data_IF_727007667495
#
_entry.id   IF_727007667495
#
_cell.length_a   1.000
_cell.length_b   1.000
_cell.length_c   1.000
_cell.angle_alpha   90.00
_cell.angle_beta   90.00
_cell.angle_gamma   90.00
#
_symmetry.space_group_name_H-M   'P 1'
#
loop_
_entity.id
_entity.type
_entity.pdbx_description
1 polymer ?
#
# COMPACT_ATOMS: atom_id res chain seq x y z
N UNK A 1 38.13 11.35 -5.72
CA UNK A 1 39.35 12.44 -4.93
C UNK A 1 38.53 12.98 -3.82
N UNK A 2 37.35 12.32 -3.15
CA UNK A 2 37.25 12.37 -1.64
C UNK A 2 36.15 13.73 -1.41
N UNK A 3 35.88 14.49 -2.27
CA UNK A 3 35.41 15.68 -2.07
C UNK A 3 34.14 15.29 -1.57
N UNK A 4 33.15 16.29 -0.85
CA UNK A 4 31.82 16.07 -1.02
C UNK A 4 31.14 16.06 -2.64
N UNK A 5 30.40 15.66 -2.69
CA UNK A 5 29.44 15.90 -4.31
C UNK A 5 28.48 16.68 -3.97
N UNK A 6 28.12 17.20 -2.74
CA UNK A 6 27.17 18.43 -2.78
C UNK A 6 27.70 19.55 -2.41
N UNK A 7 29.59 19.50 -2.08
CA UNK A 7 30.13 20.42 -1.83
C UNK A 7 29.11 21.86 -2.31
N UNK A 8 29.22 22.17 -3.69
CA UNK A 8 28.74 23.96 -4.00
C UNK A 8 27.26 24.40 -2.96
N UNK A 9 26.63 23.37 -3.04
CA UNK A 9 25.34 23.63 -2.91
C UNK A 9 24.92 23.63 -1.19
N UNK A 10 26.39 22.78 -0.51
CA UNK A 10 26.17 23.00 0.71
C UNK A 10 27.10 24.72 1.29
N UNK A 11 27.67 24.93 0.22
CA UNK A 11 28.13 26.58 0.33
C UNK A 11 27.50 27.46 0.37
N UNK A 12 26.83 27.25 -0.96
CA UNK A 12 25.61 28.18 -1.06
C UNK A 12 24.11 28.21 -0.22
N UNK A 13 24.66 27.55 0.83
CA UNK A 13 23.29 26.98 2.28
C UNK A 13 21.82 26.57 1.57
N UNK A 14 22.13 25.97 0.54
CA UNK A 14 20.79 25.31 -0.21
C UNK A 14 20.57 23.90 0.06
N UNK A 15 21.33 23.20 0.86
CA UNK A 15 21.47 22.17 1.25
C UNK A 15 20.72 21.79 2.37
N UNK A 16 19.76 20.64 2.45
CA UNK A 16 18.78 20.75 3.53
C UNK A 16 18.94 18.50 4.11
N UNK A 17 19.71 18.13 5.27
CA UNK A 17 19.66 16.56 5.36
C UNK A 17 18.01 16.34 6.26
N UNK A 18 17.64 15.35 6.11
CA UNK A 18 16.07 14.50 6.23
C UNK A 18 16.57 13.30 6.75
N UNK A 19 16.27 12.91 8.13
CA UNK A 19 16.39 11.71 8.33
C UNK A 19 15.65 10.44 7.27
N UNK A 20 16.40 9.51 7.41
CA UNK A 20 16.27 8.14 6.34
C UNK A 20 14.88 7.77 7.25
N UNK A 21 13.84 7.46 6.04
CA UNK A 21 12.74 5.75 6.85
C UNK A 21 13.26 4.94 7.62
N UNK A 22 12.95 4.66 8.75
CA UNK A 22 13.56 3.38 9.04
C UNK A 22 13.30 2.28 8.68
N UNK A 23 13.82 1.07 8.75
CA UNK A 23 12.98 -0.22 8.27
C UNK A 23 12.68 -0.59 6.83
N UNK A 24 12.68 0.56 5.36
CA UNK A 24 12.75 0.19 3.92
C UNK A 24 13.92 0.36 3.72
N UNK A 25 14.41 0.03 2.47
CA UNK A 25 15.27 0.63 1.27
C UNK A 25 15.41 -0.40 0.17
N UNK A 26 15.43 0.13 -0.86
CA UNK A 26 15.04 -0.99 -2.46
C UNK A 26 16.30 -1.84 -1.95
N UNK A 27 17.33 -2.00 -1.43
CA UNK A 27 18.25 -3.31 -0.69
C UNK A 27 17.26 -4.14 -0.26
N UNK A 28 16.73 -3.44 0.90
CA UNK A 28 15.90 -4.34 1.91
C UNK A 28 14.61 -5.67 0.92
N UNK A 29 13.82 -4.35 0.17
CA UNK A 29 12.27 -4.98 -0.92
C UNK A 29 13.11 -5.89 -1.72
N UNK A 30 14.38 -5.82 -2.21
CA UNK A 30 14.43 -6.51 -3.45
C UNK A 30 15.24 -8.14 -3.01
N UNK A 31 16.04 -7.64 -1.69
CA UNK A 31 16.48 -9.34 -0.63
C UNK A 31 15.15 -9.96 -0.56
N UNK A 32 13.97 -9.09 -0.11
CA UNK A 32 12.76 -10.58 0.29
C UNK A 32 12.19 -10.87 -0.88
N UNK A 33 12.48 -10.46 -2.36
CA UNK A 33 11.60 -10.67 -3.28
C UNK A 33 12.48 -11.92 -3.80
N UNK A 34 13.98 -11.50 -3.61
CA UNK A 34 15.42 -12.33 -3.53
C UNK A 34 15.23 -13.88 -3.52
N UNK A 35 14.83 -14.02 -2.06
CA UNK A 35 15.78 -14.80 -0.65
C UNK A 35 14.74 -15.35 -0.69
N UNK A 36 13.34 -15.21 -1.21
CA UNK A 36 12.42 -17.01 -1.34
C UNK A 36 12.15 -17.17 0.14
N UNK A 37 12.60 -16.48 1.16
CA UNK A 37 12.60 -17.09 3.19
C UNK A 37 11.11 -16.67 3.32
N UNK A 38 10.21 -17.67 4.16
CA UNK A 38 8.93 -17.26 4.32
C UNK A 38 8.71 -16.69 5.98
N UNK A 39 10.00 -16.55 6.22
CA UNK A 39 10.17 -15.59 7.78
C UNK A 39 9.52 -13.95 7.32
N UNK A 40 9.43 -13.35 6.20
CA UNK A 40 8.92 -12.10 6.19
C UNK A 40 7.26 -12.15 6.14
N UNK A 41 6.49 -13.55 6.34
CA UNK A 41 5.23 -13.89 5.98
C UNK A 41 4.27 -13.68 7.65
N UNK A 42 3.66 -12.55 7.84
CA UNK A 42 2.52 -12.20 8.45
C UNK A 42 1.29 -13.09 8.95
N UNK A 43 1.07 -14.09 9.69
CA UNK A 43 0.06 -14.63 9.70
C UNK A 43 -1.21 -14.13 10.49
N UNK A 44 -0.72 -13.14 11.43
CA UNK A 44 -1.64 -12.60 12.42
C UNK A 44 -1.08 -11.00 12.14
N UNK A 45 -2.10 -10.37 12.02
CA UNK A 45 -1.33 -8.59 12.07
C UNK A 45 -1.17 -8.22 13.68
N UNK A 46 -2.54 -9.00 14.03
CA UNK A 46 -2.63 -8.34 15.63
C UNK A 46 -1.67 -9.13 16.41
N UNK A 47 -1.10 -10.31 16.34
CA UNK A 47 -0.11 -11.32 16.97
C UNK A 47 0.98 -10.72 17.13
N UNK A 48 1.18 -10.25 16.04
CA UNK A 48 2.98 -9.52 15.58
C UNK A 48 2.88 -8.06 16.24
N UNK A 49 1.47 -7.20 15.88
CA UNK A 49 1.36 -5.90 16.56
C UNK A 49 1.78 -6.34 18.31
N UNK A 50 1.59 -7.31 18.61
CA UNK A 50 1.50 -8.07 20.06
C UNK A 50 2.56 -8.45 20.53
N UNK A 51 3.60 -8.49 19.48
CA UNK A 51 5.04 -9.30 19.80
C UNK A 51 4.87 -10.94 20.40
N UNK A 52 4.04 -11.26 19.60
CA UNK A 52 3.28 -12.42 19.92
C UNK A 52 3.86 -13.47 18.80
N UNK A 53 3.57 -12.83 17.35
CA UNK A 53 4.37 -13.17 16.21
C UNK A 53 5.57 -12.69 15.44
N UNK A 54 6.57 -13.69 15.34
CA UNK A 54 7.78 -13.13 14.65
C UNK A 54 9.05 -14.19 14.78
N UNK A 55 10.34 -13.55 14.55
CA UNK A 55 11.23 -14.46 14.72
C UNK A 55 11.91 -14.04 15.90
N UNK A 56 12.80 -14.54 16.86
CA UNK A 56 13.73 -14.04 17.48
C UNK A 56 12.71 -14.15 19.26
N UNK A 57 13.68 -13.96 20.15
CA UNK A 57 13.28 -13.63 21.94
C UNK A 57 11.68 -13.10 21.42
N UNK A 58 11.36 -13.45 23.12
CA UNK A 58 10.25 -12.15 23.48
C UNK A 58 10.31 -10.65 23.34
N UNK A 59 11.49 -10.29 24.08
CA UNK A 59 12.09 -8.85 24.00
C UNK A 59 11.99 -8.12 22.73
N UNK A 60 12.72 -9.12 22.18
CA UNK A 60 13.26 -8.52 20.43
C UNK A 60 11.72 -8.98 20.06
N UNK A 61 10.99 -9.34 19.90
CA UNK A 61 9.36 -9.32 19.09
C UNK A 61 8.59 -8.52 19.65
N UNK A 62 8.74 -8.01 21.10
CA UNK A 62 8.21 -6.86 21.74
C UNK A 62 8.60 -5.23 20.99
N UNK A 63 10.23 -5.54 21.00
CA UNK A 63 10.52 -3.93 20.42
C UNK A 63 10.25 -4.22 18.93
N UNK A 64 10.17 -5.45 17.89
CA UNK A 64 9.93 -5.27 16.78
C UNK A 64 8.34 -5.05 16.29
N UNK A 65 7.56 -5.12 17.17
CA UNK A 65 6.33 -4.65 17.60
C UNK A 65 6.03 -3.58 17.81
N UNK A 66 6.93 -2.95 18.56
CA UNK A 66 6.72 -1.47 18.94
C UNK A 66 6.82 -0.34 17.62
N UNK A 67 8.45 -0.93 16.67
CA UNK A 67 8.84 -0.36 16.09
C UNK A 67 7.27 -0.35 14.85
N UNK A 68 7.09 -1.76 14.72
CA UNK A 68 6.26 -1.34 13.57
C UNK A 68 5.04 -0.62 13.83
N UNK A 69 4.52 -0.57 15.18
CA UNK A 69 3.31 -0.11 15.30
C UNK A 69 3.44 1.63 15.41
N UNK A 70 4.65 1.64 15.79
CA UNK A 70 5.17 3.43 15.54
C UNK A 70 5.07 3.57 13.96
N UNK A 71 5.96 3.46 13.04
CA UNK A 71 5.81 3.14 11.74
C UNK A 71 4.35 3.40 10.95
N UNK A 72 3.16 2.40 11.93
CA UNK A 72 2.21 2.46 11.06
C UNK A 72 1.35 3.99 11.70
N UNK A 73 1.93 4.19 12.99
CA UNK A 73 1.32 5.53 13.25
C UNK A 73 2.04 6.88 12.57
N UNK A 74 3.35 7.04 11.98
CA UNK A 74 3.75 7.68 10.92
C UNK A 74 3.87 7.34 9.74
N UNK A 75 2.94 6.70 9.40
CA UNK A 75 2.00 6.61 7.77
C UNK A 75 0.83 7.11 8.17
N UNK A 76 0.35 6.85 9.13
CA UNK A 76 -0.75 7.42 9.25
C UNK A 76 -1.48 8.75 9.74
N UNK A 77 -0.42 9.70 8.99
CA UNK A 77 -0.05 10.88 9.25
C UNK A 77 -1.00 11.86 8.02
N UNK A 78 -0.84 12.89 8.25
CA UNK A 78 -1.54 13.72 6.35
C UNK A 78 -0.40 13.61 5.90
N UNK A 79 -0.58 14.90 4.75
CA UNK A 79 1.20 15.19 4.08
C UNK A 79 1.69 15.49 4.51
N UNK A 80 1.48 16.39 5.79
CA UNK A 80 2.59 17.03 6.18
C UNK A 80 3.51 16.42 7.21
N UNK A 81 3.40 15.00 7.37
CA UNK A 81 3.61 14.35 8.38
C UNK A 81 3.41 14.40 9.93
N UNK A 82 2.89 15.38 10.09
CA UNK A 82 2.47 16.11 11.57
C UNK A 82 1.12 15.76 12.20
N UNK A 83 0.15 16.24 11.41
CA UNK A 83 -1.27 15.62 11.57
C UNK A 83 -1.84 14.58 11.97
N UNK A 84 -2.77 13.91 12.29
CA UNK A 84 -3.60 12.62 11.61
C UNK A 84 -4.41 12.91 10.63
N UNK A 85 -3.83 11.54 9.91
CA UNK A 85 -4.05 11.05 8.53
C UNK A 85 -5.10 10.12 8.37
N UNK A 86 -5.36 8.66 7.98
CA UNK A 86 -5.89 7.96 7.87
C UNK A 86 -6.12 7.02 8.91
N UNK A 87 -7.72 6.83 9.25
CA UNK A 87 -7.71 5.99 10.37
C UNK A 87 -7.40 4.84 10.29
N UNK A 88 -6.97 3.77 11.12
CA UNK A 88 -6.56 2.37 10.67
C UNK A 88 -7.22 1.27 11.56
N UNK A 89 -7.70 0.34 10.92
CA UNK A 89 -8.60 -1.04 11.56
C UNK A 89 -7.82 -2.01 11.32
N UNK A 90 -7.77 -3.14 12.22
CA UNK A 90 -8.35 -4.55 12.30
C UNK A 90 -9.05 -4.93 12.27
N UNK A 91 -9.24 -5.77 10.54
CA UNK A 91 -10.56 -6.68 11.19
C UNK A 91 -10.00 -8.24 11.26
N UNK A 92 -10.85 -8.88 12.50
CA UNK A 92 -10.63 -9.84 13.33
C UNK A 92 -11.71 -10.57 12.92
N UNK A 93 -11.69 -11.88 11.60
CA UNK A 93 -12.65 -12.82 11.36
C UNK A 93 -11.81 -14.00 11.26
N UNK A 94 -12.78 -15.17 11.28
CA UNK A 94 -11.94 -16.32 11.30
C UNK A 94 -11.13 -16.80 10.17
N UNK A 95 -10.04 -17.71 9.55
CA UNK A 95 -9.36 -18.20 8.41
C UNK A 95 -10.39 -18.42 7.71
N UNK A 96 -11.47 -19.26 7.23
CA UNK A 96 -12.22 -19.36 6.65
C UNK A 96 -13.39 -18.35 6.21
N UNK A 97 -13.31 -17.33 6.74
CA UNK A 97 -13.68 -15.71 6.43
C UNK A 97 -12.87 -15.47 5.49
N UNK A 98 -11.38 -15.09 6.11
CA UNK A 98 -10.88 -14.76 5.67
C UNK A 98 -9.96 -15.17 3.59
N UNK A 99 -10.22 -16.56 3.99
CA UNK A 99 -9.94 -16.90 2.24
C UNK A 99 -10.59 -17.71 1.45
N UNK A 100 -12.09 -17.96 2.27
CA UNK A 100 -13.55 -18.22 1.28
C UNK A 100 -14.23 -17.27 1.07
N UNK A 101 -15.32 -17.66 0.32
CA UNK A 101 -16.20 -16.99 -0.63
C UNK A 101 -17.20 -17.84 0.44
N UNK A 102 -17.66 -18.67 0.99
CA UNK A 102 -18.76 -19.43 1.15
C UNK A 102 -19.23 -19.16 2.81
N UNK A 103 -18.12 -18.34 3.80
CA UNK A 103 -18.40 -17.56 5.22
C UNK A 103 -19.20 -16.72 5.21
N UNK A 104 -20.28 -16.35 5.58
CA UNK A 104 -20.97 -14.80 6.37
C UNK A 104 -20.56 -14.92 7.62
N UNK A 105 -19.55 -14.19 7.85
CA UNK A 105 -19.59 -13.72 9.25
C UNK A 105 -19.00 -12.12 9.27
N UNK A 106 -19.47 -11.12 9.71
CA UNK A 106 -19.33 -9.94 10.02
C UNK A 106 -18.01 -9.87 10.69
N UNK A 107 -17.28 -10.75 12.23
CA UNK A 107 -16.02 -10.62 12.51
C UNK A 107 -15.74 -9.39 13.41
N UNK A 108 -15.04 -8.55 13.74
CA UNK A 108 -14.68 -7.31 14.69
C UNK A 108 -13.52 -6.67 14.29
N UNK A 109 -13.89 -5.31 14.26
CA UNK A 109 -13.01 -4.54 14.01
C UNK A 109 -12.61 -3.09 14.96
N UNK A 110 -10.90 -3.24 15.23
CA UNK A 110 -10.21 -2.72 16.18
C UNK A 110 -9.81 -2.22 16.09
N UNK A 111 -9.62 -0.08 16.19
CA UNK A 111 -8.97 0.45 15.81
C UNK A 111 -7.82 0.49 16.74
N UNK A 112 -6.51 0.59 15.70
CA UNK A 112 -5.28 0.65 15.90
C UNK A 112 -4.85 2.41 16.04
N UNK A 113 -5.62 3.01 14.75
CA UNK A 113 -4.59 4.67 14.67
C UNK A 113 -6.08 5.72 14.28
N UNK A 114 -6.38 6.48 15.28
CA UNK A 114 -7.49 7.40 14.99
C UNK A 114 -6.51 8.27 14.31
N UNK A 115 -7.66 8.63 13.06
CA UNK A 115 -7.59 9.56 12.09
C UNK A 115 -8.69 10.28 12.00
N UNK A 116 -8.59 11.23 10.41
CA UNK A 116 -9.73 12.06 10.04
C UNK A 116 -10.79 11.19 9.76
N UNK A 117 -12.03 11.85 10.59
CA UNK A 117 -13.34 10.64 9.88
C UNK A 117 -13.97 11.83 9.04
N UNK A 118 -15.08 10.77 8.05
CA UNK A 118 -15.87 11.37 6.81
C UNK A 118 -16.62 12.56 7.37
N UNK A 119 -16.34 13.18 6.37
CA UNK A 119 -17.39 15.02 6.89
C UNK A 119 -18.34 14.26 6.36
N UNK A 120 -19.43 15.35 7.14
CA UNK A 120 -20.79 15.01 6.34
C UNK A 120 -21.28 15.55 5.34
N UNK A 121 -22.02 14.19 4.60
CA UNK A 121 -22.37 14.33 3.20
C UNK A 121 -22.04 13.52 2.88
N UNK A 122 -20.36 13.32 3.07
CA UNK A 122 -19.26 12.09 1.93
C UNK A 122 -19.66 11.03 1.89
N UNK A 123 -19.71 10.49 0.59
CA UNK A 123 -20.04 8.95 -0.05
C UNK A 123 -19.19 8.27 1.09
N UNK A 124 -19.32 7.32 1.45
CA UNK A 124 -18.61 5.82 2.38
C UNK A 124 -17.85 4.87 1.05
N UNK A 125 -16.85 4.88 0.66
CA UNK A 125 -16.23 3.98 -0.62
C UNK A 125 -15.43 2.89 -0.13
N UNK A 126 -15.87 1.50 -0.71
CA UNK A 126 -15.02 0.81 -0.11
C UNK A 126 -14.04 0.33 -0.97
N UNK A 127 -12.76 0.07 -1.24
CA UNK A 127 -11.94 -0.74 -2.29
C UNK A 127 -11.31 -1.81 -1.88
N UNK A 128 -10.62 -2.51 -2.19
CA UNK A 128 -9.93 -4.28 -1.84
C UNK A 128 -8.68 -4.41 -2.73
N UNK A 129 -7.89 -4.88 -1.99
CA UNK A 129 -6.72 -5.56 -2.98
C UNK A 129 -5.87 -5.75 -2.24
N UNK A 130 -4.54 -6.31 -3.12
CA UNK A 130 -3.29 -7.31 -2.41
C UNK A 130 -2.37 -5.59 -1.85
N UNK A 131 -2.85 -4.64 -3.18
CA UNK A 131 -1.68 -3.68 -3.06
C UNK A 131 -0.05 -3.58 -2.56
N UNK A 132 0.16 -4.87 -2.42
CA UNK A 132 1.40 -5.06 -2.48
C UNK A 132 2.56 -4.64 -3.67
N UNK A 133 3.69 -3.94 -3.21
CA UNK A 133 4.89 -2.81 -4.03
C UNK A 133 3.64 -2.13 -4.76
N UNK A 134 3.22 -0.94 -3.87
CA UNK A 134 2.21 -0.35 -4.50
C UNK A 134 2.78 0.54 -5.63
N UNK A 135 1.98 0.64 -6.62
CA UNK A 135 3.00 1.15 -8.20
C UNK A 135 1.74 1.69 -9.09
N UNK A 136 1.76 2.16 -9.52
CA UNK A 136 1.29 3.31 -10.49
C UNK A 136 -0.12 2.89 -11.27
N UNK A 137 -0.32 1.35 -11.02
CA UNK A 137 -1.57 0.85 -10.96
C UNK A 137 -2.49 0.74 -10.21
N UNK A 138 -2.09 0.59 -9.01
CA UNK A 138 -3.28 1.04 -7.90
C UNK A 138 -3.34 3.07 -7.88
N UNK A 139 -2.17 3.33 -7.78
CA UNK A 139 -2.73 5.31 -8.05
C UNK A 139 -3.52 5.46 -8.92
N UNK A 140 -3.48 4.60 -10.25
CA UNK A 140 -4.29 5.24 -11.62
C UNK A 140 -5.82 4.66 -11.13
N UNK A 141 -5.80 3.53 -10.68
CA UNK A 141 -7.18 2.62 -10.42
C UNK A 141 -7.98 3.74 -8.99
N UNK A 142 -6.89 3.78 -7.90
CA UNK A 142 -7.63 5.03 -7.08
C UNK A 142 -7.95 6.38 -8.12
N UNK A 143 -7.27 6.83 -8.77
CA UNK A 143 -7.81 8.12 -9.43
C UNK A 143 -9.22 8.07 -10.39
N UNK A 144 -9.10 7.04 -10.34
CA UNK A 144 -10.20 6.53 -11.69
C UNK A 144 -11.66 6.65 -10.58
N UNK A 145 -11.70 5.97 -9.40
CA UNK A 145 -12.44 5.80 -8.05
C UNK A 145 -13.12 6.96 -8.24
N UNK A 146 -12.21 7.74 -7.65
CA UNK A 146 -12.36 9.63 -7.02
C UNK A 146 -12.99 10.62 -8.35
N UNK A 147 -12.38 10.16 -9.21
CA UNK A 147 -13.13 10.76 -10.22
C UNK A 147 -14.80 10.32 -11.03
N UNK A 148 -15.04 8.92 -10.70
CA UNK A 148 -16.45 8.26 -10.62
C UNK A 148 -17.37 8.94 -10.05
N UNK A 149 -17.06 8.82 -8.75
CA UNK A 149 -17.34 9.93 -7.48
C UNK A 149 -17.75 11.14 -7.34
N UNK A 150 -16.55 11.77 -7.64
CA UNK A 150 -16.97 13.20 -8.54
C UNK A 150 -17.77 13.15 -9.60
N UNK A 151 -18.12 12.84 -10.76
CA UNK A 151 -18.76 12.66 -11.23
C UNK A 151 -20.29 12.27 -11.04
N UNK A 152 -20.15 11.39 -10.12
CA UNK A 152 -21.96 10.92 -8.58
C UNK A 152 -21.82 12.12 -7.96
N UNK A 153 -20.80 12.91 -7.47
CA UNK A 153 -21.09 13.95 -6.83
C UNK A 153 -21.53 15.45 -7.55
N UNK A 154 -21.28 15.60 -8.63
CA UNK A 154 -22.13 16.10 -9.50
C UNK A 154 -23.61 16.02 -9.98
N UNK A 155 -23.65 14.53 -10.19
CA UNK A 155 -24.92 14.67 -10.54
C UNK A 155 -25.57 14.90 -8.86
N UNK A 156 -25.46 14.58 -7.93
CA UNK A 156 -26.49 14.82 -6.66
C UNK A 156 -26.36 16.34 -6.31
N UNK A 157 -25.70 17.01 -6.74
CA UNK A 157 -25.65 18.49 -6.52
C UNK A 157 -24.72 18.88 -5.40
N UNK A 158 -23.96 17.86 -5.34
CA UNK A 158 -22.50 18.43 -4.60
C UNK A 158 -21.68 19.69 -4.76
N UNK A 159 -21.86 19.85 -5.52
CA UNK A 159 -21.02 21.60 -6.30
C UNK A 159 -21.98 22.53 -6.33
N UNK A 160 -23.02 22.18 -6.31
CA UNK A 160 -24.24 23.10 -6.06
C UNK A 160 -23.47 24.80 -4.93
N UNK A 161 -23.88 26.03 -5.38
CA UNK A 161 -23.18 26.92 -5.00
C UNK A 161 -23.81 26.93 -3.31
N UNK A 162 -25.15 26.15 -3.16
CA UNK A 162 -25.51 26.15 -1.64
C UNK A 162 -24.79 25.40 -1.12
N UNK A 163 -24.64 24.07 -1.68
CA UNK A 163 -24.02 22.73 -0.96
C UNK A 163 -22.09 23.71 -0.59
N UNK A 164 -21.57 24.12 -1.30
CA UNK A 164 -20.46 24.61 -0.99
C UNK A 164 -20.34 25.78 0.00
N UNK A 165 -20.74 26.72 -0.62
CA UNK A 165 -21.23 28.02 0.74
C UNK A 165 -21.42 27.26 2.19
N UNK A 166 -22.43 26.64 2.77
CA UNK A 166 -22.74 25.76 3.56
C UNK A 166 -21.53 24.86 4.04
N UNK A 167 -20.88 24.27 3.22
CA UNK A 167 -19.30 23.48 3.76
C UNK A 167 -18.23 24.46 4.07
N UNK A 168 -17.97 25.73 3.16
CA UNK A 168 -17.09 26.58 4.01
C UNK A 168 -17.81 27.29 5.12
N UNK A 169 -18.77 27.20 5.30
CA UNK A 169 -19.31 27.96 6.59
C UNK A 169 -19.40 27.54 7.48
N UNK A 170 -19.69 26.30 7.25
CA UNK A 170 -19.62 25.37 8.72
C UNK A 170 -18.50 24.65 8.96
N UNK A 171 -17.64 24.09 8.49
CA UNK A 171 -16.78 23.09 8.23
C UNK A 171 -14.82 24.28 7.48
N UNK A 172 -15.29 25.36 7.48
CA UNK A 172 -14.15 26.44 7.48
C UNK A 172 -13.75 26.36 5.96
N UNK A 173 -13.96 25.02 5.35
CA UNK A 173 -13.33 24.78 3.41
C UNK A 173 -14.39 23.80 3.20
N UNK A 174 -14.02 24.15 1.78
CA UNK A 174 -14.54 22.93 0.81
C UNK A 174 -14.09 21.55 0.70
N UNK A 175 -14.84 21.03 0.62
CA UNK A 175 -13.81 18.80 0.69
C UNK A 175 -14.83 18.71 -1.02
N UNK A 176 -14.01 17.43 -1.01
CA UNK A 176 -14.51 16.50 -2.16
C UNK A 176 -15.95 15.57 -1.75
N UNK A 177 -16.49 15.11 -2.19
CA UNK A 177 -18.23 13.98 -2.31
C UNK A 177 -17.76 12.43 -1.42
N UNK A 178 -16.51 12.10 -1.98
CA UNK A 178 -15.67 10.85 -1.11
C UNK A 178 -14.80 10.92 -0.21
N UNK A 179 -15.19 9.47 0.53
CA UNK A 179 -14.51 8.93 1.69
C UNK A 179 -14.11 7.88 1.51
N UNK A 180 -12.82 7.38 0.92
CA UNK A 180 -12.14 6.19 0.80
C UNK A 180 -11.49 5.19 1.43
N UNK A 181 -12.56 4.62 2.15
CA UNK A 181 -11.58 3.20 2.60
C UNK A 181 -11.31 2.22 2.29
N UNK A 182 -10.06 1.87 2.04
CA UNK A 182 -9.36 0.22 1.28
C UNK A 182 -8.99 -0.45 3.23
N UNK A 183 -9.66 -1.94 1.68
CA UNK A 183 -9.37 -3.14 2.56
C UNK A 183 -7.97 -3.43 2.38
N UNK A 184 -6.98 -3.20 2.59
CA UNK A 184 -5.90 -3.15 2.71
C UNK A 184 -5.22 -4.67 2.69
N UNK A 185 -4.75 -5.27 1.72
CA UNK A 185 -3.44 -6.18 2.02
C UNK A 185 -2.30 -5.36 1.87
N UNK A 186 -1.93 -3.72 1.60
CA UNK A 186 -1.73 -2.40 2.00
C UNK A 186 -1.27 -1.32 1.29
N UNK A 187 -1.88 0.30 1.33
CA UNK A 187 -0.96 0.93 0.73
C UNK A 187 -1.80 2.12 -0.04
N UNK A 188 -1.42 3.50 -0.48
CA UNK A 188 -2.21 5.31 -0.11
C UNK A 188 -2.94 5.60 -1.45
N UNK A 189 -4.23 5.94 -1.14
CA UNK A 189 -5.07 7.28 -1.54
C UNK A 189 -6.23 6.93 -0.57
N UNK A 190 -5.83 7.06 0.57
CA UNK A 190 -7.29 6.31 1.32
C UNK A 190 -7.38 6.84 2.44
N UNK A 191 -8.40 7.18 2.94
CA UNK A 191 -8.87 8.22 4.03
C UNK A 191 -9.21 6.84 5.67
N UNK A 192 -9.29 5.86 5.12
CA UNK A 192 -8.61 5.07 6.18
C UNK A 192 -8.36 3.63 5.66
N UNK A 193 -7.56 2.95 6.51
CA UNK A 193 -7.49 1.35 5.84
C UNK A 193 -7.30 0.27 7.10
N UNK A 194 -8.58 -0.70 6.51
CA UNK A 194 -8.48 -2.03 7.23
C UNK A 194 -7.62 -3.25 6.67
N UNK A 195 -7.00 -2.91 7.83
CA UNK A 195 -5.77 -4.59 7.97
C UNK A 195 -6.85 -5.79 8.08
N UNK A 196 -6.26 -7.11 7.62
CA UNK A 196 -6.87 -8.39 7.09
C UNK A 196 -8.26 -8.29 7.14
N UNK A 197 -9.03 -7.02 5.64
CA UNK A 197 -9.96 -7.44 5.50
C UNK A 197 -10.03 -8.90 4.60
N UNK A 198 -11.20 -9.62 4.44
CA UNK A 198 -11.60 -10.82 3.61
C UNK A 198 -11.44 -10.51 2.58
N UNK A 199 -11.38 -11.57 1.76
CA UNK A 199 -10.85 -12.10 -0.08
C UNK A 199 -11.88 -11.45 -0.74
N UNK A 200 -13.03 -12.15 0.07
CA UNK A 200 -14.41 -11.55 -0.36
C UNK A 200 -15.95 -10.77 0.44
N UNK A 201 -15.81 -9.94 0.11
CA UNK A 201 -16.06 -8.65 0.86
C UNK A 201 -17.72 -9.29 1.14
N UNK A 202 -18.25 -10.20 2.40
CA UNK A 202 -19.34 -10.32 3.03
C UNK A 202 -20.63 -9.43 2.69
N UNK A 203 -21.55 -9.83 3.08
CA UNK A 203 -22.77 -8.65 2.89
C UNK A 203 -22.45 -8.54 4.44
N UNK A 204 -22.83 -9.58 5.58
CA UNK A 204 -22.30 -9.15 6.93
C UNK A 204 -21.04 -8.40 7.57
N UNK A 205 -20.11 -9.06 6.46
CA UNK A 205 -19.12 -7.85 6.74
C UNK A 205 -19.10 -6.62 6.20
N UNK A 206 -19.59 -6.37 4.81
CA UNK A 206 -19.89 -5.04 4.82
C UNK A 206 -20.90 -3.98 6.04
N UNK A 207 -22.21 -4.89 5.64
CA UNK A 207 -22.84 -4.24 6.87
C UNK A 207 -22.14 -3.65 8.63
N UNK A 208 -21.19 -4.73 8.74
CA UNK A 208 -20.33 -4.47 10.03
C UNK A 208 -19.42 -3.43 10.15
N UNK A 209 -19.08 -3.01 8.78
CA UNK A 209 -17.97 -1.87 8.73
C UNK A 209 -18.37 -0.62 9.85
N UNK A 210 -17.03 0.09 10.11
CA UNK A 210 -16.98 0.77 11.62
C UNK A 210 -17.42 2.06 11.29
N UNK A 211 -18.14 2.17 9.57
CA UNK A 211 -18.30 3.66 9.12
C UNK A 211 -19.65 3.58 8.66
N UNK A 212 -20.50 2.15 8.92
CA UNK A 212 -21.87 2.00 8.40
C UNK A 212 -21.40 1.29 7.02
N UNK A 213 -22.10 0.39 6.25
CA UNK A 213 -22.91 0.23 4.78
C UNK A 213 -21.91 1.10 3.83
N UNK A 214 -20.91 0.59 2.99
CA UNK A 214 -20.32 1.29 2.19
C UNK A 214 -21.67 1.88 0.89
N UNK A 215 -21.45 3.01 0.22
CA UNK A 215 -22.35 3.52 -0.59
C UNK A 215 -21.84 2.92 -1.92
N UNK A 216 -20.20 2.63 -2.31
CA UNK A 216 -20.61 2.09 -3.21
C UNK A 216 -18.94 1.09 -3.06
N UNK A 217 -18.67 -0.02 -3.65
CA UNK A 217 -17.17 -1.20 -3.42
C UNK A 217 -16.93 -0.72 -4.90
N UNK A 218 -16.03 -0.42 -4.65
CA UNK A 218 -14.96 -0.71 -6.16
C UNK A 218 -13.99 -1.35 -6.43
N UNK A 219 -13.81 -1.98 -7.46
CA UNK A 219 -12.60 -2.85 -8.50
C UNK A 219 -12.02 -2.78 -9.35
N UNK A 220 -10.78 -2.76 -9.66
CA UNK A 220 -10.78 -2.73 -11.50
C UNK A 220 -10.48 -4.06 -11.82
N UNK A 221 -10.41 -4.11 -14.05
CA UNK A 221 -10.66 -5.21 -14.07
C UNK A 221 -9.83 -6.23 -14.15
N UNK A 222 -9.14 -6.28 -13.21
CA UNK A 222 -7.59 -7.32 -12.61
C UNK A 222 -7.87 -8.73 -12.78
N UNK A 223 -7.27 -9.35 -13.38
CA UNK A 223 -7.52 -10.52 -14.23
C UNK A 223 -6.28 -11.26 -13.55
N UNK A 224 -6.05 -10.97 -12.42
CA UNK A 224 -4.75 -12.14 -11.85
C UNK A 224 -4.83 -13.60 -11.49
N UNK A 225 -6.17 -14.06 -10.91
CA UNK A 225 -6.51 -14.94 -10.47
C UNK A 225 -7.58 -15.42 -11.11
N UNK A 226 -7.29 -16.55 -11.92
CA UNK A 226 -8.83 -17.67 -12.43
C UNK A 226 -9.13 -17.65 -11.42
N UNK A 227 -9.93 -17.25 -10.79
CA UNK A 227 -10.89 -17.84 -9.81
C UNK A 227 -12.42 -18.38 -10.21
N UNK A 228 -12.47 -19.20 -9.75
CA UNK A 228 -14.14 -20.65 -9.79
C UNK A 228 -15.00 -20.07 -9.58
N UNK A 229 -14.77 -18.61 -9.18
CA UNK A 229 -16.30 -17.64 -8.74
C UNK A 229 -15.71 -16.51 -8.24
N UNK A 230 -16.73 -15.77 -8.74
CA UNK A 230 -16.91 -14.26 -8.71
C UNK A 230 -17.24 -13.84 -7.09
N UNK A 231 -15.71 -13.06 -6.66
CA UNK A 231 -15.74 -12.55 -5.07
C UNK A 231 -16.68 -10.93 -4.88
N UNK A 232 -17.12 -10.85 -5.50
CA UNK A 232 -18.04 -9.70 -5.47
C UNK A 232 -19.05 -10.01 -5.82
N UNK A 233 -19.94 -11.01 -5.22
CA UNK A 233 -21.51 -11.31 -5.98
C UNK A 233 -22.35 -10.95 -4.36
N UNK A 234 -21.56 -10.46 -3.38
CA UNK A 234 -22.67 -9.52 -2.16
C UNK A 234 -22.54 -8.15 -2.64
N UNK A 235 -21.53 -7.55 -2.57
CA UNK A 235 -21.95 -6.21 -3.35
C UNK A 235 -22.57 -5.88 -4.45
N UNK A 236 -22.62 -6.84 -5.71
CA UNK A 236 -23.42 -6.61 -6.78
C UNK A 236 -24.76 -7.25 -6.35
N UNK A 237 -25.40 -8.15 -5.54
CA UNK A 237 -26.24 -8.81 -5.46
C UNK A 237 -27.06 -7.35 -4.30
N UNK A 238 -26.00 -6.43 -3.62
CA UNK A 238 -26.41 -5.27 -2.53
C UNK A 238 -26.81 -4.06 -3.89
N UNK A 239 -26.53 -4.34 -4.96
CA UNK A 239 -26.85 -2.93 -5.64
C UNK A 239 -25.39 -1.76 -5.89
N UNK A 240 -24.27 -2.20 -4.91
CA UNK A 240 -23.38 -1.14 -4.65
C UNK A 240 -22.01 -1.64 -5.48
N UNK A 241 -21.82 -2.40 -6.14
CA UNK A 241 -20.50 -3.32 -6.88
C UNK A 241 -20.60 -1.88 -8.24
N UNK A 242 -19.16 -1.53 -8.18
CA UNK A 242 -18.42 -0.66 -9.68
C UNK A 242 -17.38 -0.96 -10.00
N UNK A 243 -17.55 -1.09 -11.27
CA UNK A 243 -15.97 -1.66 -11.92
C UNK A 243 -15.42 -0.36 -12.72
N UNK A 244 -13.87 -0.15 -12.67
CA UNK A 244 -13.31 0.99 -13.30
C UNK A 244 -12.99 0.61 -14.54
N UNK A 245 -12.67 1.65 -15.13
CA UNK A 245 -12.34 1.09 -16.44
C UNK A 245 -10.26 0.66 -16.31
N UNK A 246 -10.12 0.06 -17.50
CA UNK A 246 -8.67 -0.33 -18.19
C UNK A 246 -8.22 0.86 -18.50
N UNK A 247 -6.78 0.66 -17.76
CA UNK A 247 -5.72 1.86 -18.29
C UNK A 247 -4.55 1.60 -18.54
N UNK A 248 -3.84 2.50 -18.95
CA UNK A 248 -2.24 2.08 -19.52
C UNK A 248 -1.30 1.77 -18.23
N UNK A 249 -1.55 2.32 -16.70
CA UNK A 249 -0.87 1.14 -15.71
C UNK A 249 -1.62 -0.04 -15.36
N UNK A 250 -2.14 -0.65 -16.02
CA UNK A 250 -2.89 -1.96 -15.58
C UNK A 250 -2.00 -3.35 -15.27
N UNK A 251 -0.86 -2.82 -16.27
CA UNK A 251 0.24 -4.14 -16.08
C UNK A 251 1.33 -3.95 -15.48
N UNK A 252 1.34 -2.43 -14.32
CA UNK A 252 2.50 -2.27 -13.57
C UNK A 252 1.84 -2.83 -12.08
N UNK A 253 1.89 -3.73 -11.87
CA UNK A 253 1.74 -4.45 -10.84
C UNK A 253 2.46 -5.78 -10.27
N UNK A 254 2.77 -5.71 -8.72
CA UNK A 254 3.23 -6.81 -7.94
C UNK A 254 4.35 -8.00 -8.63
N UNK A 255 3.85 -8.51 -9.66
CA UNK A 255 4.05 -9.59 -10.54
C UNK A 255 4.88 -8.99 -11.63
N UNK A 256 4.95 -8.17 -12.64
CA UNK A 256 5.80 -8.06 -13.44
C UNK A 256 6.45 -6.75 -12.61
N UNK A 257 6.83 -5.85 -11.39
CA UNK A 257 7.95 -5.17 -11.11
C UNK A 257 8.98 -6.49 -10.51
N UNK A 258 8.00 -7.81 -9.81
CA UNK A 258 9.23 -8.67 -9.15
C UNK A 258 9.71 -9.28 -10.77
N UNK A 259 9.09 -9.70 -12.13
CA UNK A 259 9.56 -9.98 -12.97
C UNK A 259 10.62 -8.89 -13.44
N UNK A 260 10.24 -7.71 -13.67
CA UNK A 260 11.72 -6.42 -14.07
C UNK A 260 12.79 -6.85 -13.20
N UNK A 261 12.75 -7.09 -12.07
CA UNK A 261 13.30 -6.60 -10.98
C UNK A 261 14.29 -8.34 -10.88
N UNK A 262 13.53 -9.59 -11.10
CA UNK A 262 14.80 -10.30 -11.87
C UNK A 262 15.28 -10.59 -12.96
N UNK A 263 14.65 -10.12 -13.79
CA UNK A 263 15.39 -9.56 -15.58
C UNK A 263 16.62 -8.63 -15.22
N UNK A 264 16.86 -7.80 -14.56
CA UNK A 264 17.38 -6.57 -14.25
C UNK A 264 18.65 -7.68 -13.46
N UNK A 265 18.72 -8.69 -12.34
CA UNK A 265 19.54 -9.54 -11.53
C UNK A 265 19.94 -9.94 -12.16
N UNK A 266 19.71 -11.06 -13.80
CA UNK A 266 20.32 -11.80 -14.60
C UNK A 266 21.46 -10.85 -15.06
N UNK A 267 20.65 -9.47 -15.71
CA UNK A 267 21.76 -9.14 -16.45
C UNK A 267 23.01 -8.03 -14.91
N UNK A 268 22.34 -8.12 -14.29
CA UNK A 268 23.60 -7.45 -13.18
C UNK A 268 24.28 -8.87 -13.42
N UNK A 269 24.16 -10.63 -12.78
CA UNK A 269 25.24 -11.30 -12.68
C UNK A 269 26.09 -11.21 -13.78
N UNK A 270 25.60 -10.78 -14.79
CA UNK A 270 26.68 -11.27 -16.08
C UNK A 270 27.29 -10.70 -16.76
N UNK A 271 26.49 -8.89 -16.07
CA UNK A 271 27.92 -7.89 -16.15
C UNK A 271 28.95 -7.79 -14.92
N UNK A 272 28.64 -8.69 -14.06
CA UNK A 272 30.04 -8.89 -12.87
C UNK A 272 30.87 -10.02 -13.32
N UNK A 273 30.04 -11.41 -14.05
CA UNK A 273 31.04 -12.22 -14.97
C UNK A 273 31.86 -11.81 -15.88
N UNK A 274 31.20 -11.17 -16.79
CA UNK A 274 32.19 -10.49 -17.77
C UNK A 274 33.15 -9.31 -17.14
N UNK A 275 32.77 -8.41 -16.03
CA UNK A 275 34.21 -7.64 -15.11
C UNK A 275 34.94 -8.68 -14.39
N UNK A 276 34.88 -9.63 -13.85
CA UNK A 276 35.44 -10.84 -13.33
C UNK A 276 36.56 -11.12 -14.08
N UNK A 277 35.81 -12.02 -15.57
CA UNK A 277 36.65 -12.71 -16.60
C UNK A 277 37.64 -11.21 -17.05
N UNK A 278 36.92 -10.17 -17.18
CA UNK A 278 38.44 -9.41 -17.89
C UNK A 278 39.54 -8.56 -16.44
N UNK A 279 38.87 -8.90 -15.42
CA UNK A 279 40.38 -8.21 -14.28
C UNK A 279 40.89 -9.45 -14.55
N UNK A 280 40.52 -10.98 -14.74
CA UNK A 280 41.83 -11.95 -14.57
C UNK A 280 42.38 -11.73 -15.90
N UNK A 281 41.88 -11.51 -17.05
CA UNK A 281 42.78 -11.54 -18.16
C UNK A 281 43.75 -9.97 -18.31
N UNK A 282 43.29 -9.00 -17.20
CA UNK A 282 44.13 -7.55 -17.17
C UNK A 282 44.96 -8.23 -16.47
N UNK A 283 44.80 -9.05 -15.21
CA UNK A 283 46.19 -9.41 -14.48
C UNK A 283 46.82 -10.55 -14.70
N UNK A 284 46.48 -11.30 -15.41
CA UNK A 284 47.60 -12.12 -16.50
C UNK A 284 48.39 -11.27 -17.85
N UNK A 285 47.58 -10.27 -18.11
CA UNK A 285 48.59 -9.35 -18.93
C UNK A 285 49.73 -9.23 -18.26
N UNK A 286 49.25 -8.05 -16.73
CA UNK A 286 50.09 -7.11 -15.80
C UNK A 286 51.25 -8.29 -15.42
N UNK A 287 50.75 -9.41 -15.02
CA UNK A 287 52.12 -10.83 -14.22
C UNK A 287 52.76 -10.69 -15.39
N UNK A 288 52.62 -11.01 -17.11
CA UNK A 288 53.20 -11.19 -18.22
C UNK A 288 54.19 -9.93 -18.31
N UNK A 289 54.00 -9.05 -18.65
CA UNK A 289 54.70 -7.30 -18.65
C UNK A 289 55.73 -7.40 -17.39
N UNK A 290 55.40 -7.69 -16.25
CA UNK A 290 55.80 -7.16 -15.09
C UNK A 290 57.23 -8.98 -15.07
N UNK A 291 57.26 -9.72 -15.81
CA UNK A 291 58.22 -10.71 -15.87
C UNK A 291 58.54 -10.67 -17.00
N UNK A 292 58.46 -10.01 -18.20
CA UNK A 292 59.50 -9.48 -19.23
C UNK A 292 59.82 -8.32 -18.98
N UNK A 293 60.08 -7.68 -18.20
CA UNK A 293 61.11 -6.03 -17.63
C UNK A 293 62.16 -6.64 -16.77
#
# INVERSE_FOLDING_TARGET
>A
NGEDCYRFVKAAGRFRVVKRTPGISTTDLVGRMLLCTKNHFVKSVKDTLNGEEGSGSLEERKHSADSLMQRIRDYATDETGLQPGPQVWIWNGSSSAKLGNTVEEPGAFETIVKGKLPRPGQRIIYVDGGFDLFSSGHIEFLRQVLAQEESEGHRRGWYDQEQTDKRVKEYGEDYGPAYVVAGIHDDDYIHAVIFSSPFSPSQSYLEAMPLGVPDAVYHGPTTFIPLTYDPYTAPKRMGIFRETSSHTYQHVNAGEIVDRILKSREAYEERQRAKLEKGAVEELVKSKESASA
#
